data_IF_131560198894
#
_entry.id   IF_131560198894
#
_cell.length_a   1.000
_cell.length_b   1.000
_cell.length_c   1.000
_cell.angle_alpha   90.00
_cell.angle_beta   90.00
_cell.angle_gamma   90.00
#
_symmetry.space_group_name_H-M   'P 1'
#
loop_
_entity.id
_entity.type
_entity.pdbx_description
1 polymer ?
#
# COMPACT_ATOMS: atom_id res chain seq x y z
N UNK A 1 -14.02 -16.92 8.84
CA UNK A 1 -13.27 -17.83 7.37
C UNK A 1 -13.82 -17.39 6.11
N UNK A 2 -12.63 -17.55 5.12
CA UNK A 2 -12.78 -17.49 3.85
C UNK A 2 -13.46 -18.19 3.09
N UNK A 3 -14.10 -17.28 1.93
CA UNK A 3 -15.27 -18.24 0.66
C UNK A 3 -14.11 -19.26 0.46
N UNK A 4 -14.77 -20.35 -0.33
CA UNK A 4 -14.54 -21.05 -1.39
C UNK A 4 -13.19 -20.33 -2.32
N UNK A 5 -12.36 -20.81 -2.72
CA UNK A 5 -11.18 -20.27 -3.94
C UNK A 5 -11.28 -18.41 -3.89
N UNK A 6 -11.17 -18.17 -2.61
CA UNK A 6 -11.56 -17.05 -2.40
C UNK A 6 -9.56 -16.58 -2.30
N UNK A 7 -9.08 -15.72 -2.75
CA UNK A 7 -7.77 -15.39 -2.93
C UNK A 7 -7.94 -14.19 -1.60
N UNK A 8 -6.33 -14.81 -0.79
CA UNK A 8 -6.29 -14.16 0.80
C UNK A 8 -4.93 -13.30 0.67
N UNK A 9 -5.31 -11.92 0.78
CA UNK A 9 -3.53 -11.05 0.77
C UNK A 9 -2.99 -11.56 2.35
N UNK A 10 -1.92 -11.73 2.30
CA UNK A 10 -0.87 -12.66 2.97
C UNK A 10 -1.00 -12.08 4.53
N UNK A 11 -0.92 -10.43 4.24
CA UNK A 11 -0.31 -9.88 5.63
C UNK A 11 -1.59 -10.07 6.25
N UNK A 12 -2.79 -9.72 5.55
CA UNK A 12 -4.25 -10.39 6.47
C UNK A 12 -3.98 -11.53 7.24
N UNK A 13 -4.48 -12.63 6.74
CA UNK A 13 -3.72 -13.99 7.00
C UNK A 13 -2.88 -14.13 8.34
N UNK A 14 -1.39 -13.46 8.10
CA UNK A 14 0.18 -13.09 9.16
C UNK A 14 -1.08 -12.51 10.23
N UNK A 15 -1.54 -11.52 10.63
CA UNK A 15 -2.10 -10.71 11.55
C UNK A 15 -3.14 -11.51 11.93
N UNK A 16 -4.08 -11.99 11.21
CA UNK A 16 -5.07 -13.23 11.92
C UNK A 16 -4.43 -14.08 12.74
N UNK A 17 -3.28 -14.97 12.28
CA UNK A 17 -2.51 -16.14 13.04
C UNK A 17 -2.14 -15.37 14.30
N UNK A 18 -1.65 -14.32 14.28
CA UNK A 18 -1.10 -13.43 15.27
C UNK A 18 -1.82 -13.08 15.88
N UNK A 19 -3.01 -12.52 16.28
CA UNK A 19 -4.03 -11.99 16.73
C UNK A 19 -4.87 -13.52 17.23
N UNK A 20 -5.05 -14.49 16.55
CA UNK A 20 -5.31 -15.85 17.75
C UNK A 20 -4.54 -16.59 18.36
N UNK A 21 -3.14 -16.23 18.36
CA UNK A 21 -2.37 -16.77 19.16
C UNK A 21 -1.47 -17.95 18.50
N UNK A 22 -1.38 -18.45 16.98
CA UNK A 22 -1.03 -19.43 16.67
C UNK A 22 0.68 -19.05 16.33
N UNK A 23 0.87 -17.89 16.36
CA UNK A 23 2.40 -17.63 16.21
C UNK A 23 3.69 -17.35 17.20
N UNK A 24 3.87 -18.93 17.69
CA UNK A 24 4.83 -18.61 18.92
C UNK A 24 5.84 -18.47 18.95
N UNK A 25 7.10 -17.08 19.58
CA UNK A 25 7.49 -17.11 19.10
C UNK A 25 8.40 -17.86 19.93
N UNK A 26 9.95 -18.83 19.88
CA UNK A 26 10.60 -19.08 20.29
C UNK A 26 11.73 -18.22 21.13
N UNK A 27 11.94 -18.38 22.15
CA UNK A 27 12.84 -17.34 22.96
C UNK A 27 14.58 -17.64 22.03
N UNK A 28 14.61 -18.68 21.20
CA UNK A 28 16.28 -18.71 20.48
C UNK A 28 16.22 -18.22 19.42
N UNK A 29 14.79 -17.21 18.81
CA UNK A 29 14.92 -16.41 17.77
C UNK A 29 14.94 -15.05 17.90
N UNK A 30 16.06 -14.78 18.52
CA UNK A 30 15.77 -13.08 19.39
C UNK A 30 15.88 -12.18 18.22
N UNK A 31 16.05 -12.22 16.96
CA UNK A 31 15.70 -11.06 16.01
C UNK A 31 14.31 -10.93 15.03
N UNK A 32 13.39 -12.24 15.28
CA UNK A 32 12.37 -12.82 14.36
C UNK A 32 10.99 -12.04 14.78
N UNK A 33 10.42 -11.65 14.09
CA UNK A 33 9.40 -10.59 14.26
C UNK A 33 7.99 -11.50 14.85
N UNK A 34 6.88 -11.25 15.25
CA UNK A 34 5.47 -12.27 15.19
C UNK A 34 5.00 -12.83 13.27
N UNK A 35 5.51 -11.25 12.51
CA UNK A 35 4.72 -11.69 11.67
C UNK A 35 6.14 -12.63 10.65
N UNK A 36 7.24 -12.53 10.80
CA UNK A 36 8.38 -13.25 10.11
C UNK A 36 7.97 -14.78 10.26
N UNK A 37 8.19 -14.89 11.83
CA UNK A 37 7.46 -16.37 12.19
C UNK A 37 6.38 -16.79 11.09
N UNK A 38 4.85 -15.76 11.47
CA UNK A 38 4.36 -16.26 10.88
C UNK A 38 4.23 -16.57 9.09
N UNK A 39 5.59 -15.70 8.78
CA UNK A 39 5.17 -15.76 7.25
C UNK A 39 5.78 -17.22 7.07
N UNK A 40 7.49 -17.71 8.03
CA UNK A 40 7.45 -18.58 7.60
C UNK A 40 6.77 -19.60 7.95
N UNK A 41 5.65 -20.07 8.51
CA UNK A 41 4.92 -21.09 8.87
C UNK A 41 3.90 -20.97 7.13
N UNK A 42 3.50 -19.82 7.32
CA UNK A 42 2.82 -19.49 5.54
C UNK A 42 3.92 -20.72 4.71
N UNK A 43 5.14 -20.33 4.08
CA UNK A 43 5.96 -20.68 3.62
C UNK A 43 6.18 -22.45 3.60
N UNK A 44 6.16 -23.10 5.07
CA UNK A 44 5.81 -24.18 4.99
C UNK A 44 4.49 -24.64 4.48
N UNK A 45 3.15 -24.27 4.88
CA UNK A 45 2.18 -24.86 4.36
C UNK A 45 2.27 -24.63 2.51
N UNK A 46 2.63 -23.82 1.94
CA UNK A 46 3.16 -23.83 0.74
C UNK A 46 3.87 -25.06 -0.14
N UNK A 47 5.22 -25.11 0.84
CA UNK A 47 5.78 -26.22 0.12
C UNK A 47 5.36 -27.83 0.70
N UNK A 48 4.34 -27.54 1.33
CA UNK A 48 3.27 -28.57 1.94
C UNK A 48 2.00 -28.79 0.94
N UNK A 49 2.13 -28.16 0.01
CA UNK A 49 1.29 -27.90 -1.43
C UNK A 49 -0.80 -27.77 -0.58
N UNK A 50 -0.67 -27.20 0.39
CA UNK A 50 -1.85 -27.22 1.63
C UNK A 50 -2.38 -25.56 1.22
N UNK A 51 -1.82 -24.83 0.57
CA UNK A 51 -1.74 -23.42 0.18
C UNK A 51 -0.97 -23.21 -1.66
N UNK A 52 -1.71 -22.33 -1.95
CA UNK A 52 -1.36 -21.71 -3.67
C UNK A 52 -0.72 -20.57 -3.57
N UNK A 53 0.18 -20.04 -4.04
CA UNK A 53 0.58 -18.94 -4.11
C UNK A 53 -0.29 -18.68 -5.50
N UNK A 54 -0.67 -17.17 -5.20
CA UNK A 54 -1.50 -16.54 -6.35
C UNK A 54 -0.15 -15.42 -6.55
N UNK A 55 -0.19 -14.67 -6.17
CA UNK A 55 0.78 -13.35 -6.68
C UNK A 55 1.82 -13.54 -5.51
N UNK A 56 3.40 -13.28 -6.29
CA UNK A 56 4.59 -12.87 -5.29
C UNK A 56 4.61 -11.00 -5.77
N UNK A 57 4.91 -10.59 -4.68
CA UNK A 57 5.09 -9.39 -4.65
C UNK A 57 6.47 -8.87 -5.66
N UNK A 58 7.01 -7.81 -6.09
CA UNK A 58 8.47 -7.99 -7.06
C UNK A 58 9.56 -8.13 -5.90
N UNK A 59 9.51 -7.86 -4.55
CA UNK A 59 10.26 -8.20 -3.44
C UNK A 59 10.76 -9.44 -2.93
N UNK A 60 9.96 -10.35 -3.63
CA UNK A 60 9.95 -11.57 -3.70
C UNK A 60 9.07 -12.25 -2.46
N UNK A 61 8.35 -11.30 -1.92
CA UNK A 61 7.30 -11.67 -0.69
C UNK A 61 6.07 -12.33 -1.30
N UNK A 62 5.80 -13.27 -0.55
CA UNK A 62 4.06 -13.78 -0.65
C UNK A 62 3.14 -12.93 -0.33
N UNK A 63 2.26 -12.34 -1.98
CA UNK A 63 1.54 -11.06 -1.74
C UNK A 63 -0.18 -11.85 -1.02
N UNK A 64 -0.53 -12.43 -2.25
CA UNK A 64 -1.48 -13.19 -2.20
C UNK A 64 -1.60 -15.24 -2.41
N UNK A 65 -2.36 -15.35 -1.41
CA UNK A 65 -2.72 -17.07 -1.70
C UNK A 65 -4.07 -17.49 -1.59
N UNK A 66 -4.11 -18.66 -2.44
CA UNK A 66 -5.79 -19.54 -2.06
C UNK A 66 -5.38 -20.91 -1.17
N UNK A 67 -6.48 -21.76 -1.38
CA UNK A 67 -6.62 -22.93 -0.81
C UNK A 67 -7.35 -23.85 -1.92
N UNK A 68 -7.26 -24.47 -1.96
CA UNK A 68 -8.03 -25.55 -3.42
C UNK A 68 -8.77 -26.08 -2.93
N UNK A 69 -10.38 -25.98 -3.85
CA UNK A 69 -11.73 -26.15 -3.00
C UNK A 69 -11.49 -27.53 -2.15
N UNK A 70 -10.94 -28.69 -2.66
CA UNK A 70 -10.77 -29.69 -1.96
C UNK A 70 -10.29 -29.42 -0.49
N UNK A 71 -9.56 -28.83 -0.47
CA UNK A 71 -8.64 -28.42 0.77
C UNK A 71 -9.67 -27.43 1.72
N UNK A 72 -10.27 -26.67 1.40
CA UNK A 72 -11.25 -26.32 2.17
C UNK A 72 -12.21 -26.86 2.38
N UNK A 73 -12.80 -27.79 1.36
CA UNK A 73 -14.05 -28.84 2.25
C UNK A 73 -13.54 -29.91 3.50
N UNK A 74 -11.99 -29.99 3.36
CA UNK A 74 -11.45 -30.81 4.56
C UNK A 74 -11.30 -29.89 5.85
N UNK A 75 -10.88 -28.58 5.51
CA UNK A 75 -10.44 -27.55 6.49
C UNK A 75 -12.43 -26.86 6.87
N UNK A 76 -13.23 -27.09 6.53
CA UNK A 76 -14.79 -26.79 6.85
C UNK A 76 -14.92 -27.99 7.68
N UNK A 77 -14.92 -29.39 7.06
CA UNK A 77 -15.04 -30.39 8.20
C UNK A 77 -14.13 -30.67 9.17
N UNK A 78 -13.11 -30.63 9.33
CA UNK A 78 -12.10 -30.50 10.42
C UNK A 78 -12.43 -29.57 11.35
N UNK A 79 -12.91 -28.39 10.98
CA UNK A 79 -13.40 -27.13 11.74
C UNK A 79 -14.67 -27.33 12.70
N UNK A 80 -15.41 -27.91 11.89
CA UNK A 80 -16.64 -28.39 12.29
C UNK A 80 -16.47 -29.63 13.63
N UNK A 81 -15.77 -30.69 13.21
CA UNK A 81 -15.42 -31.63 14.19
C UNK A 81 -14.36 -31.35 15.43
N UNK A 82 -13.92 -30.52 15.44
CA UNK A 82 -13.19 -29.60 16.58
C UNK A 82 -14.10 -28.46 17.06
N UNK A 83 -15.31 -28.09 16.82
CA UNK A 83 -15.92 -27.05 17.16
C UNK A 83 -15.29 -24.85 16.92
N UNK A 84 -14.54 -25.52 15.83
CA UNK A 84 -13.71 -24.12 16.12
C UNK A 84 -14.14 -22.89 15.70
N UNK A 85 -15.24 -23.34 14.68
CA UNK A 85 -16.61 -21.90 14.62
C UNK A 85 -17.55 -22.47 14.77
N UNK A 86 -18.11 -21.27 15.45
CA UNK A 86 -19.44 -20.33 15.84
C UNK A 86 -19.94 -19.88 14.46
N UNK A 87 -20.91 -20.50 13.74
CA UNK A 87 -21.94 -19.39 12.48
C UNK A 87 -22.67 -18.65 13.21
N UNK A 88 -22.88 -17.79 14.32
CA UNK A 88 -24.03 -16.44 15.17
C UNK A 88 -24.59 -16.11 13.73
N UNK A 89 -25.94 -15.81 14.04
CA UNK A 89 -27.17 -14.89 13.19
C UNK A 89 -26.39 -13.93 13.67
N UNK A 90 -27.48 -12.38 12.93
CA UNK A 90 -26.70 -10.94 12.97
C UNK A 90 -27.13 -10.27 14.18
N UNK A 91 -28.23 -10.97 14.95
CA UNK A 91 -28.77 -10.32 15.61
C UNK A 91 -28.47 -10.14 17.41
N UNK A 92 -27.19 -11.06 17.59
CA UNK A 92 -26.83 -11.50 18.82
C UNK A 92 -25.76 -10.80 19.29
N UNK A 93 -25.27 -9.57 18.79
CA UNK A 93 -24.12 -9.11 19.40
C UNK A 93 -23.92 -8.87 21.06
N UNK A 94 -25.37 -8.77 21.53
CA UNK A 94 -25.46 -8.44 22.94
C UNK A 94 -25.16 -9.56 23.65
N UNK A 95 -24.68 -10.58 22.93
CA UNK A 95 -24.13 -12.41 23.59
C UNK A 95 -22.44 -12.24 22.96
N UNK A 96 -22.04 -11.47 22.74
CA UNK A 96 -20.53 -11.65 22.13
C UNK A 96 -19.77 -12.00 23.76
N UNK A 97 -19.28 -13.66 24.15
CA UNK A 97 -18.88 -13.72 25.08
C UNK A 97 -17.38 -12.74 24.82
N UNK A 98 -16.99 -12.51 26.03
CA UNK A 98 -16.26 -11.68 26.83
C UNK A 98 -14.28 -12.06 26.31
N UNK A 99 -14.63 -13.38 25.70
CA UNK A 99 -13.32 -13.89 25.28
C UNK A 99 -13.22 -14.22 23.69
N UNK A 100 -13.48 -13.02 23.22
CA UNK A 100 -13.79 -12.98 21.79
C UNK A 100 -12.13 -12.54 21.35
N UNK A 101 -11.15 -13.08 20.93
CA UNK A 101 -9.71 -12.57 20.08
C UNK A 101 -10.02 -11.33 19.07
N UNK A 102 -10.46 -11.90 18.05
CA UNK A 102 -10.82 -11.39 16.95
C UNK A 102 -12.24 -11.15 16.20
N UNK A 103 -12.25 -9.90 15.78
CA UNK A 103 -13.47 -9.26 14.91
C UNK A 103 -13.38 -8.45 13.63
N UNK A 104 -14.17 -9.07 12.03
CA UNK A 104 -14.12 -8.67 11.16
C UNK A 104 -15.69 -8.77 11.17
N UNK A 105 -16.35 -7.11 10.43
CA UNK A 105 -17.32 -6.48 10.19
C UNK A 105 -17.30 -6.43 8.76
N UNK A 106 -18.28 -7.12 7.83
CA UNK A 106 -18.52 -6.99 6.37
C UNK A 106 -19.34 -6.46 6.36
N UNK A 107 -19.67 -5.43 5.13
CA UNK A 107 -20.96 -4.80 4.02
C UNK A 107 -21.68 -6.29 3.33
N UNK A 108 -22.82 -6.83 3.66
CA UNK A 108 -23.31 -7.24 2.27
C UNK A 108 -24.43 -6.38 2.02
N UNK A 109 -23.79 -6.55 0.60
CA UNK A 109 -24.38 -5.65 -0.24
C UNK A 109 -25.55 -6.66 -0.28
N UNK A 110 -26.92 -5.75 -0.24
CA UNK A 110 -28.45 -6.76 -0.70
C UNK A 110 -28.14 -7.14 -1.99
N UNK A 111 -27.89 -8.48 -1.74
CA UNK A 111 -28.77 -10.22 -2.01
C UNK A 111 -28.41 -11.32 -1.61
N UNK A 112 -29.23 -11.85 -1.15
CA UNK A 112 -29.36 -12.70 -0.73
C UNK A 112 -28.24 -13.55 0.18
N UNK A 113 -29.09 -13.88 1.12
CA UNK A 113 -28.52 -14.91 2.31
C UNK A 113 -27.22 -14.28 3.80
N UNK A 114 -27.75 -14.29 5.18
CA UNK A 114 -27.14 -14.31 6.46
C UNK A 114 -26.64 -13.68 6.46
N UNK A 115 -27.28 -12.67 7.50
CA UNK A 115 -26.16 -11.99 8.88
C UNK A 115 -25.62 -10.93 8.74
N UNK A 116 -26.14 -9.81 8.74
CA UNK A 116 -25.33 -8.76 9.06
C UNK A 116 -25.70 -7.89 9.81
N UNK A 117 -25.29 -7.57 11.17
CA UNK A 117 -25.55 -6.29 12.07
C UNK A 117 -26.53 -5.37 11.59
N UNK A 118 -27.45 -4.96 11.79
CA UNK A 118 -28.19 -3.79 11.32
C UNK A 118 -27.50 -2.72 12.98
N UNK A 119 -26.37 -2.52 12.03
CA UNK A 119 -25.55 -1.00 12.81
C UNK A 119 -26.81 0.02 12.16
N UNK A 120 -27.04 0.96 12.80
CA UNK A 120 -27.18 2.48 12.04
C UNK A 120 -26.20 2.46 10.86
N UNK A 121 -26.53 2.36 9.31
CA UNK A 121 -25.17 2.11 8.73
C UNK A 121 -23.97 2.85 8.84
N UNK A 122 -23.18 3.59 9.74
CA UNK A 122 -22.64 4.18 9.62
C UNK A 122 -21.89 4.31 10.98
N UNK A 123 -22.03 3.43 12.08
CA UNK A 123 -21.64 3.84 13.30
C UNK A 123 -21.75 2.36 14.00
N UNK A 124 -20.46 1.99 14.91
CA UNK A 124 -19.85 1.08 15.55
C UNK A 124 -20.43 1.40 17.16
N UNK A 125 -21.45 0.33 17.79
CA UNK A 125 -21.11 0.45 19.02
C UNK A 125 -20.62 0.14 20.52
N UNK A 126 -21.07 1.25 21.28
CA UNK A 126 -20.30 1.22 22.60
C UNK A 126 -19.63 0.32 23.38
N UNK A 127 -20.66 -0.86 22.94
CA UNK A 127 -20.42 -2.14 23.63
C UNK A 127 -19.11 -3.01 23.21
N UNK A 128 -18.59 -2.27 22.09
CA UNK A 128 -17.47 -2.85 21.33
C UNK A 128 -16.30 -2.55 22.68
N UNK A 129 -16.11 -1.97 23.79
CA UNK A 129 -15.20 -1.71 24.49
C UNK A 129 -14.74 -2.85 25.62
N UNK A 130 -16.09 -3.61 25.49
CA UNK A 130 -16.60 -4.79 26.50
C UNK A 130 -15.39 -5.90 26.32
N UNK A 131 -15.12 -5.94 24.98
CA UNK A 131 -14.49 -7.13 24.38
C UNK A 131 -13.02 -6.85 24.88
N UNK A 132 -12.69 -6.94 26.14
CA UNK A 132 -11.10 -6.93 26.63
C UNK A 132 -9.91 -8.05 25.99
N UNK A 133 -10.44 -8.89 25.62
CA UNK A 133 -9.89 -9.62 25.02
C UNK A 133 -9.24 -9.49 23.56
N UNK A 134 -10.30 -8.68 23.02
CA UNK A 134 -9.55 -8.75 21.67
C UNK A 134 -8.54 -7.84 21.30
N UNK A 135 -7.82 -8.97 20.21
CA UNK A 135 -6.12 -8.55 19.39
C UNK A 135 -6.58 -7.93 17.82
N UNK A 136 -7.52 -8.47 17.60
CA UNK A 136 -8.04 -7.62 15.71
C UNK A 136 -9.50 -7.00 15.79
N UNK A 137 -9.36 -5.84 15.18
CA UNK A 137 -10.62 -5.18 14.87
C UNK A 137 -10.57 -5.30 13.42
N UNK A 138 -10.96 -5.40 12.62
CA UNK A 138 -11.63 -4.70 11.18
C UNK A 138 -12.66 -4.76 10.99
N UNK A 139 -13.16 -3.25 10.37
CA UNK A 139 -14.23 -2.57 9.90
C UNK A 139 -14.27 -2.34 8.29
N UNK A 140 -13.14 -3.27 7.57
CA UNK A 140 -12.57 -2.90 5.97
C UNK A 140 -13.95 -3.54 5.08
N UNK A 141 -13.81 -2.73 4.33
CA UNK A 141 -15.18 -2.78 3.23
C UNK A 141 -15.94 -2.25 3.62
N UNK A 142 -16.86 -1.50 4.72
CA UNK A 142 -17.80 -0.70 5.29
C UNK A 142 -18.36 0.38 5.21
N UNK A 143 -19.24 0.85 5.22
CA UNK A 143 -19.80 2.45 5.38
C UNK A 143 -19.83 2.82 6.73
N UNK A 144 -18.90 2.31 7.47
CA UNK A 144 -18.62 2.77 9.04
C UNK A 144 -17.82 4.30 8.88
N UNK A 145 -18.74 5.16 9.74
CA UNK A 145 -18.10 6.91 9.79
C UNK A 145 -17.55 6.97 10.88
N UNK A 146 -17.76 6.55 12.06
CA UNK A 146 -17.64 6.80 13.45
C UNK A 146 -17.15 5.69 14.35
N UNK A 147 -15.89 5.24 14.56
CA UNK A 147 -15.60 4.72 16.40
C UNK A 147 -15.85 5.18 17.41
N UNK A 148 -16.20 3.77 18.10
CA UNK A 148 -16.90 4.27 19.55
C UNK A 148 -15.91 4.73 20.24
N UNK A 149 -16.24 5.27 21.52
CA UNK A 149 -14.73 5.89 22.37
C UNK A 149 -14.43 5.16 23.48
N UNK A 150 -15.66 3.77 23.80
CA UNK A 150 -14.67 2.28 24.44
C UNK A 150 -14.04 1.92 23.53
N UNK A 151 -13.91 2.27 22.48
CA UNK A 151 -12.49 1.47 21.84
C UNK A 151 -11.60 1.47 22.34
N UNK A 152 -11.44 2.34 23.43
CA UNK A 152 -10.18 3.06 24.35
C UNK A 152 -9.54 1.66 25.11
N UNK A 153 -11.01 0.94 25.52
CA UNK A 153 -10.58 -0.02 26.55
C UNK A 153 -10.13 -1.66 26.30
N UNK A 154 -9.64 -1.16 25.12
CA UNK A 154 -9.66 -2.25 24.33
C UNK A 154 -8.12 -2.54 24.53
N UNK A 155 -7.63 -2.32 25.77
CA UNK A 155 -5.81 -2.82 25.99
C UNK A 155 -4.97 -4.09 25.11
N UNK A 156 -5.87 -5.03 24.65
CA UNK A 156 -4.72 -6.06 23.76
C UNK A 156 -5.18 -5.94 22.86
N UNK A 157 -5.44 -4.78 21.71
CA UNK A 157 -5.95 -4.35 20.65
C UNK A 157 -4.39 -4.74 20.03
N UNK A 158 -4.03 -5.32 18.98
CA UNK A 158 -2.90 -5.11 18.17
C UNK A 158 -3.45 -4.73 17.25
N UNK A 159 -4.53 -5.14 15.97
CA UNK A 159 -4.66 -4.65 14.70
C UNK A 159 -5.57 -3.77 15.11
N UNK A 160 -5.79 -2.56 14.09
CA UNK A 160 -7.25 -1.89 13.69
C UNK A 160 -6.89 -1.85 12.15
N UNK A 161 -8.02 -2.54 11.50
CA UNK A 161 -7.76 -2.63 10.22
C UNK A 161 -9.17 -1.75 9.55
N UNK A 162 -9.16 -0.38 9.37
CA UNK A 162 -10.31 0.51 8.74
C UNK A 162 -10.17 0.83 6.97
N UNK A 163 -9.20 -0.52 6.24
CA UNK A 163 -9.34 -0.04 4.60
C UNK A 163 -10.34 -0.15 4.20
N UNK A 164 -10.71 1.13 3.31
CA UNK A 164 -12.05 0.94 2.33
C UNK A 164 -13.43 1.07 3.44
N UNK A 165 -13.00 1.63 4.50
CA UNK A 165 -14.38 2.72 5.54
C UNK A 165 -14.18 3.97 5.30
N UNK A 166 -15.41 4.30 5.70
CA UNK A 166 -15.73 5.54 6.04
C UNK A 166 -15.00 6.76 6.97
N UNK A 167 -14.63 5.79 7.61
CA UNK A 167 -13.92 6.62 8.73
C UNK A 167 -12.73 7.99 8.14
N UNK A 168 -13.14 8.62 8.88
CA UNK A 168 -12.21 10.34 8.35
C UNK A 168 -11.52 10.64 9.63
N UNK A 169 -11.98 10.14 11.04
CA UNK A 169 -10.98 11.02 11.36
C UNK A 169 -11.22 10.15 12.55
N UNK A 170 -10.24 9.40 13.75
CA UNK A 170 -10.61 8.92 15.11
C UNK A 170 -10.89 9.39 16.40
N UNK A 171 -11.24 9.11 17.24
CA UNK A 171 -11.94 9.64 18.51
C UNK A 171 -10.29 9.41 19.31
N UNK A 172 -9.96 10.62 19.42
CA UNK A 172 -8.87 10.93 20.59
C UNK A 172 -8.49 9.74 21.40
N UNK A 173 -9.48 9.36 22.21
CA UNK A 173 -9.14 8.33 23.33
C UNK A 173 -8.75 7.15 22.35
N UNK A 174 -8.44 6.60 21.38
CA UNK A 174 -7.85 6.03 20.72
C UNK A 174 -6.83 5.88 20.85
N UNK A 175 -5.88 7.40 21.76
CA UNK A 175 -4.05 7.24 21.75
C UNK A 175 -4.26 6.44 23.50
N UNK A 176 -5.00 6.23 23.73
CA UNK A 176 -4.98 4.90 25.33
C UNK A 176 -4.84 3.32 24.85
N UNK A 177 -4.50 3.14 23.38
CA UNK A 177 -4.13 1.75 22.86
C UNK A 177 -3.21 1.45 22.90
N UNK A 178 -2.56 0.53 24.18
CA UNK A 178 -1.27 0.99 24.24
C UNK A 178 -0.45 -0.66 23.40
N UNK A 179 -1.17 -1.27 23.21
CA UNK A 179 -0.42 -2.30 22.19
C UNK A 179 -0.57 -2.73 21.13
N UNK A 180 -1.14 -1.53 20.79
CA UNK A 180 -1.79 -1.31 18.74
C UNK A 180 0.04 -1.90 17.89
N UNK A 181 -0.17 -2.50 17.30
CA UNK A 181 1.23 -2.86 16.70
C UNK A 181 0.58 -2.38 14.95
N UNK A 182 -0.67 -2.49 14.79
CA UNK A 182 -0.66 -2.57 13.01
C UNK A 182 -1.98 -1.87 13.19
N UNK A 183 -2.10 -0.56 12.67
CA UNK A 183 -3.14 0.58 12.42
C UNK A 183 -2.85 0.84 10.44
N UNK A 184 -4.32 0.36 9.90
CA UNK A 184 -4.40 0.64 8.70
C UNK A 184 -5.23 1.24 8.14
N UNK A 185 -5.46 2.06 7.84
CA UNK A 185 -6.50 2.64 7.08
C UNK A 185 -6.35 3.94 5.72
N UNK A 186 -7.41 3.80 4.81
CA UNK A 186 -7.68 4.61 4.00
C UNK A 186 -8.94 4.50 3.56
N UNK A 187 -9.67 5.55 2.85
CA UNK A 187 -10.59 5.30 1.77
C UNK A 187 -10.22 5.39 0.44
N UNK A 188 -10.66 4.51 -0.58
CA UNK A 188 -10.18 4.93 -2.02
C UNK A 188 -11.52 5.76 -2.16
N UNK A 189 -11.09 7.21 -3.13
CA UNK A 189 -11.63 8.11 -3.63
C UNK A 189 -11.71 8.11 -5.16
N UNK A 190 -10.70 7.61 -5.70
CA UNK A 190 -10.44 6.92 -7.12
C UNK A 190 -9.12 5.97 -7.36
N UNK A 191 -8.88 5.65 -7.91
CA UNK A 191 -8.08 4.42 -7.97
C UNK A 191 -6.73 4.98 -7.48
N UNK A 192 -6.06 6.12 -7.58
CA UNK A 192 -4.55 6.75 -7.21
C UNK A 192 -5.15 7.47 -6.32
N UNK A 193 -5.45 8.07 -5.59
CA UNK A 193 -5.74 8.87 -4.75
C UNK A 193 -6.62 8.20 -3.35
N UNK A 194 -5.68 8.34 -1.96
CA UNK A 194 -6.24 7.40 -1.07
C UNK A 194 -6.58 8.48 -0.06
N UNK A 195 -7.72 8.85 0.38
CA UNK A 195 -7.40 9.88 1.43
C UNK A 195 -7.31 9.02 3.06
N UNK A 196 -6.93 9.53 3.69
CA UNK A 196 -6.17 8.86 4.80
C UNK A 196 -7.04 9.36 6.15
N UNK A 197 -6.52 8.57 7.44
CA UNK A 197 -7.41 9.14 8.55
C UNK A 197 -7.08 9.83 9.34
N UNK A 198 -7.53 10.85 9.84
CA UNK A 198 -7.32 12.06 10.85
C UNK A 198 -7.09 11.96 12.10
N UNK A 199 -5.77 11.67 12.45
CA UNK A 199 -5.42 11.51 14.35
C UNK A 199 -5.36 12.55 14.88
N UNK A 200 -5.54 12.75 16.32
CA UNK A 200 -5.36 13.63 16.95
C UNK A 200 -4.38 12.86 18.22
N UNK A 201 -3.48 14.15 18.87
CA UNK A 201 -3.22 14.08 20.16
C UNK A 201 -1.53 13.13 19.74
N UNK A 202 -1.35 12.23 20.70
CA UNK A 202 -0.19 11.65 20.87
C UNK A 202 -0.40 9.72 20.70
N UNK A 203 0.57 9.13 20.33
CA UNK A 203 0.48 7.29 20.51
C UNK A 203 0.94 7.57 21.62
N UNK A 204 0.26 6.98 22.87
CA UNK A 204 1.03 6.66 24.34
C UNK A 204 1.65 4.97 23.65
N UNK A 205 0.67 4.15 22.27
CA UNK A 205 1.28 3.09 22.04
C UNK A 205 2.61 3.24 21.29
N UNK A 206 3.36 3.92 21.79
CA UNK A 206 4.60 4.45 20.80
C UNK A 206 6.07 3.13 21.17
N UNK A 207 5.70 2.35 21.93
CA UNK A 207 6.75 1.53 21.83
C UNK A 207 6.11 0.08 20.94
N UNK A 208 5.58 0.22 20.73
CA UNK A 208 4.92 -1.26 19.75
C UNK A 208 4.15 -0.87 18.36
N UNK A 209 3.74 0.22 17.90
CA UNK A 209 3.58 0.54 16.27
C UNK A 209 4.28 -0.05 15.40
N UNK A 210 4.11 -1.28 14.60
CA UNK A 210 5.22 -1.33 13.65
C UNK A 210 4.71 -0.96 12.13
N UNK A 211 3.39 -1.03 12.15
CA UNK A 211 2.94 -0.26 10.67
C UNK A 211 1.32 0.69 10.74
N UNK A 212 2.05 2.15 10.60
CA UNK A 212 1.30 3.39 10.40
C UNK A 212 0.89 3.88 9.39
N UNK A 213 0.09 2.77 8.12
CA UNK A 213 -0.40 3.62 7.12
C UNK A 213 -1.67 4.35 6.88
N UNK A 214 -1.43 5.26 6.19
CA UNK A 214 -2.57 6.61 5.46
C UNK A 214 -2.76 7.09 6.58
N UNK A 215 -2.13 7.76 7.49
CA UNK A 215 -2.92 8.98 8.67
C UNK A 215 -2.58 10.13 7.79
N UNK A 216 -3.60 10.82 8.23
CA UNK A 216 -3.80 12.40 7.68
C UNK A 216 -3.47 13.43 8.83
N UNK A 217 -2.29 14.12 8.68
CA UNK A 217 -1.82 15.18 9.39
C UNK A 217 -2.53 15.88 9.21
N UNK A 218 -3.26 16.46 9.75
CA UNK A 218 -3.85 18.38 9.92
C UNK A 218 -2.64 18.82 9.90
N UNK A 219 -2.17 19.56 8.59
CA UNK A 219 -1.37 20.80 8.17
C UNK A 219 -2.30 22.20 9.20
N UNK A 220 -1.05 22.59 10.35
CA UNK A 220 -1.45 23.47 11.17
C UNK A 220 -1.60 23.03 12.91
N UNK A 221 -1.98 22.06 13.42
CA UNK A 221 -2.08 21.11 14.39
C UNK A 221 -1.02 19.94 14.57
N UNK A 222 -0.33 20.07 14.05
CA UNK A 222 0.47 18.03 13.78
C UNK A 222 2.08 18.27 14.10
N UNK A 223 2.28 19.34 14.67
CA UNK A 223 3.74 19.27 15.12
C UNK A 223 4.42 18.31 16.39
N UNK A 224 3.32 18.56 17.10
CA UNK A 224 3.80 17.38 18.19
C UNK A 224 3.62 15.85 17.53
N UNK A 225 2.81 15.63 17.15
CA UNK A 225 2.47 14.14 16.33
C UNK A 225 3.46 13.93 15.20
N UNK A 226 4.38 14.83 14.36
CA UNK A 226 5.39 14.37 13.50
C UNK A 226 6.13 14.14 14.39
N UNK A 227 6.99 14.80 15.54
CA UNK A 227 7.88 14.17 16.70
C UNK A 227 7.38 13.34 17.43
N UNK A 228 6.54 12.63 17.66
CA UNK A 228 6.05 11.70 18.18
C UNK A 228 5.84 10.30 17.34
N UNK A 229 5.43 10.59 16.06
CA UNK A 229 6.09 9.34 15.00
C UNK A 229 7.81 9.07 15.15
N UNK A 230 8.51 10.21 14.90
CA UNK A 230 9.87 9.65 15.35
C UNK A 230 10.32 8.97 16.24
N UNK A 231 9.36 9.12 17.54
CA UNK A 231 9.76 7.91 18.64
C UNK A 231 9.10 6.69 18.14
N UNK A 232 8.86 6.26 16.99
CA UNK A 232 8.62 5.09 16.45
C UNK A 232 9.36 4.00 16.56
N UNK A 233 10.28 3.45 17.24
CA UNK A 233 11.39 2.97 16.73
C UNK A 233 11.36 1.60 15.93
N UNK A 234 10.05 0.78 16.02
CA UNK A 234 9.78 -0.67 15.49
C UNK A 234 9.10 0.26 14.61
N UNK A 235 8.55 0.76 13.64
CA UNK A 235 8.42 1.66 12.44
C UNK A 235 8.57 0.75 11.40
N UNK A 236 8.19 -0.16 10.62
CA UNK A 236 8.55 -0.74 9.41
C UNK A 236 7.75 -0.24 8.58
N UNK A 237 6.79 0.11 8.82
CA UNK A 237 5.55 1.02 7.31
C UNK A 237 5.31 2.15 7.76
N UNK A 238 5.11 3.56 6.94
CA UNK A 238 4.72 3.90 7.23
C UNK A 238 3.95 4.93 5.96
N UNK A 239 2.73 5.54 6.32
CA UNK A 239 2.24 6.44 5.45
C UNK A 239 1.62 7.34 5.87
N UNK A 240 1.51 8.19 5.27
CA UNK A 240 1.72 10.33 5.72
C UNK A 240 0.73 10.83 4.60
N UNK A 241 -0.38 10.97 5.28
CA UNK A 241 -1.01 12.52 4.16
C UNK A 241 -1.32 13.69 4.68
N UNK A 242 -1.56 14.77 3.85
CA UNK A 242 -2.05 15.91 4.01
C UNK A 242 -2.91 16.38 3.38
N UNK A 243 -3.80 15.79 2.38
CA UNK A 243 -4.69 16.16 1.32
C UNK A 243 -5.81 16.99 1.97
N UNK A 244 -5.71 17.73 2.19
CA UNK A 244 -7.48 18.59 1.92
C UNK A 244 -8.31 18.22 0.88
N UNK A 245 -9.39 17.76 1.27
CA UNK A 245 -10.77 17.96 0.85
C UNK A 245 -11.17 18.84 -0.33
N UNK A 246 -10.66 20.02 0.37
CA UNK A 246 -11.31 21.35 -0.13
C UNK A 246 -10.34 22.77 -0.42
N UNK A 247 -10.40 22.99 -1.44
CA UNK A 247 -9.43 23.90 -2.42
C UNK A 247 -8.43 25.31 -1.90
N UNK A 248 -8.33 24.86 -0.80
CA UNK A 248 -7.76 25.97 0.45
C UNK A 248 -5.97 25.72 0.15
N UNK A 249 -5.10 26.51 -0.21
CA UNK A 249 -4.25 26.19 -0.53
C UNK A 249 -3.10 25.15 0.25
N UNK A 250 -2.78 24.10 0.02
CA UNK A 250 -1.97 23.00 0.48
C UNK A 250 -1.02 23.51 1.20
N UNK A 251 -0.76 23.49 2.58
CA UNK A 251 0.00 23.95 3.66
C UNK A 251 1.43 22.48 3.50
N UNK A 252 2.55 22.93 2.90
CA UNK A 252 3.39 21.99 3.15
C UNK A 252 3.52 20.68 4.48
N UNK A 253 3.84 19.76 4.08
CA UNK A 253 3.95 18.33 5.42
C UNK A 253 5.36 18.90 5.93
N UNK A 254 5.23 19.59 6.78
CA UNK A 254 6.76 19.40 7.91
C UNK A 254 6.91 18.48 8.45
N UNK A 255 7.83 17.73 7.79
CA UNK A 255 8.28 16.20 8.50
C UNK A 255 9.50 16.28 8.95
N UNK A 256 10.38 17.31 8.90
CA UNK A 256 11.98 17.74 9.38
C UNK A 256 12.18 17.54 10.62
N UNK A 257 11.29 17.73 11.34
CA UNK A 257 11.57 17.47 12.96
C UNK A 257 11.55 16.18 13.09
N UNK A 258 11.09 14.65 12.78
CA UNK A 258 10.94 13.69 12.87
C UNK A 258 12.14 13.14 12.78
N UNK A 259 12.53 12.56 13.76
CA UNK A 259 13.56 11.70 14.16
C UNK A 259 13.91 10.41 13.22
N UNK A 260 14.83 9.80 12.70
CA UNK A 260 14.84 8.38 11.79
C UNK A 260 14.36 7.45 12.26
N UNK A 261 13.26 7.06 11.08
CA UNK A 261 13.28 5.82 12.03
C UNK A 261 13.46 4.49 10.86
N UNK A 262 14.85 4.18 11.26
CA UNK A 262 16.00 3.45 11.08
C UNK A 262 15.47 1.64 10.05
N UNK A 263 14.36 1.35 10.78
CA UNK A 263 13.65 0.27 10.90
C UNK A 263 12.85 0.55 9.10
N UNK A 264 12.22 1.19 8.67
CA UNK A 264 11.53 1.55 7.73
C UNK A 264 11.78 0.81 6.25
N UNK A 265 10.59 0.07 6.13
CA UNK A 265 10.61 -0.82 4.85
C UNK A 265 9.78 -0.71 3.87
N UNK A 266 8.65 0.41 3.95
CA UNK A 266 8.35 0.81 3.05
C UNK A 266 7.52 2.25 3.32
N UNK A 267 7.47 3.59 2.94
CA UNK A 267 7.46 4.65 3.17
C UNK A 267 6.94 5.45 2.40
N UNK A 268 5.19 6.05 2.54
CA UNK A 268 4.09 6.64 1.20
C UNK A 268 4.14 8.27 2.16
N UNK A 269 4.84 9.19 1.47
CA UNK A 269 4.23 10.49 1.81
C UNK A 269 3.53 10.61 0.30
N UNK A 270 2.69 11.37 1.05
CA UNK A 270 1.37 12.41 0.39
C UNK A 270 0.38 13.24 0.40
N UNK A 271 0.97 14.44 -0.46
CA UNK A 271 0.98 16.29 -0.08
C UNK A 271 1.71 16.95 0.07
N UNK A 272 2.13 17.88 -0.62
CA UNK A 272 3.15 18.70 -0.63
C UNK A 272 3.94 18.94 0.26
N UNK A 273 5.58 18.72 -0.57
CA UNK A 273 6.64 19.35 0.34
C UNK A 273 7.84 19.89 0.09
N UNK A 274 7.92 20.95 0.79
CA UNK A 274 9.04 21.89 0.52
C UNK A 274 10.15 21.51 0.19
N UNK A 275 10.83 20.46 0.40
CA UNK A 275 12.20 19.34 0.70
C UNK A 275 11.78 17.72 1.45
N UNK A 276 12.78 17.31 0.35
CA UNK A 276 12.65 15.94 0.76
C UNK A 276 12.84 15.81 2.30
N UNK A 277 12.27 15.01 3.30
CA UNK A 277 12.90 14.80 4.56
C UNK A 277 14.32 14.10 4.86
N UNK A 278 15.31 15.04 5.60
CA UNK A 278 16.84 14.76 5.54
C UNK A 278 17.10 13.07 6.10
N UNK A 279 16.49 12.88 7.33
CA UNK A 279 16.18 11.46 7.50
C UNK A 279 16.53 10.25 6.53
N UNK A 280 15.47 10.27 5.28
CA UNK A 280 15.08 9.21 3.88
C UNK A 280 16.86 9.05 4.25
N UNK A 281 17.95 9.80 4.11
CA UNK A 281 19.33 8.69 3.64
C UNK A 281 19.64 8.11 4.43
N UNK A 282 19.27 7.86 5.61
CA UNK A 282 19.44 6.88 6.69
C UNK A 282 19.03 5.82 6.56
N UNK A 283 17.97 5.40 5.74
CA UNK A 283 17.29 4.23 5.66
C UNK A 283 17.40 3.10 5.16
N UNK A 284 18.59 2.99 5.25
CA UNK A 284 19.60 2.21 4.83
C UNK A 284 18.34 0.46 4.47
N UNK A 285 17.61 0.01 5.50
CA UNK A 285 16.39 -0.98 4.83
C UNK A 285 15.29 -0.62 4.08
N UNK A 286 15.55 0.81 3.37
CA UNK A 286 14.07 1.10 2.86
C UNK A 286 13.81 0.67 1.46
N UNK A 287 12.68 -0.14 1.12
CA UNK A 287 12.49 -1.13 0.11
C UNK A 287 11.89 -0.39 -0.91
N UNK A 288 10.44 0.46 -0.94
CA UNK A 288 9.53 1.10 -0.86
C UNK A 288 9.77 2.69 -0.96
N UNK A 289 9.71 3.13 -1.69
CA UNK A 289 9.79 5.03 -1.69
C UNK A 289 8.23 5.40 -2.62
N UNK A 290 7.28 5.83 -2.10
CA UNK A 290 5.73 6.39 -2.75
C UNK A 290 5.70 8.09 -2.66
N UNK A 291 6.12 8.88 -3.50
CA UNK A 291 6.16 10.48 -3.24
C UNK A 291 4.96 10.51 -4.06
N UNK A 292 3.85 10.92 -3.57
CA UNK A 292 2.42 11.30 -4.31
C UNK A 292 2.55 12.75 -3.86
N UNK A 293 1.76 13.38 -5.07
CA UNK A 293 1.40 15.21 -4.80
C UNK A 293 2.63 15.70 -3.97
N UNK A 294 3.65 15.72 -4.50
CA UNK A 294 4.71 16.02 -3.50
C UNK A 294 4.87 17.41 -3.61
N UNK A 295 4.78 17.87 -5.34
CA UNK A 295 5.11 19.43 -5.70
C UNK A 295 6.62 19.98 -5.18
N UNK A 296 7.47 19.07 -5.36
CA UNK A 296 8.68 19.34 -5.31
C UNK A 296 9.41 19.99 -6.53
N UNK A 297 10.33 20.98 -5.88
CA UNK A 297 10.44 21.73 -7.36
C UNK A 297 11.52 20.42 -8.20
N UNK A 298 12.29 20.10 -7.58
CA UNK A 298 13.12 18.81 -8.02
C UNK A 298 13.25 17.43 -7.25
N UNK A 299 12.92 16.50 -8.02
CA UNK A 299 13.15 14.84 -6.78
C UNK A 299 14.62 14.83 -6.52
N UNK A 300 15.12 14.89 -5.42
CA UNK A 300 16.64 14.86 -5.19
C UNK A 300 17.21 13.28 -5.18
N UNK A 301 17.06 12.37 -7.08
CA UNK A 301 17.68 11.43 -7.03
C UNK A 301 18.87 11.04 -6.88
N UNK A 302 19.90 11.96 -6.32
CA UNK A 302 20.71 11.75 -5.17
C UNK A 302 20.85 11.30 -3.78
N UNK A 303 20.05 11.79 -3.29
CA UNK A 303 19.45 11.24 -1.70
C UNK A 303 19.02 9.81 -2.54
N UNK A 304 17.69 9.32 -2.87
CA UNK A 304 16.96 8.61 -3.06
C UNK A 304 17.88 7.04 -3.70
N UNK A 305 18.89 7.86 -4.97
CA UNK A 305 19.62 6.43 -5.75
C UNK A 305 20.78 6.33 -4.35
N UNK A 306 21.44 6.47 -3.54
CA UNK A 306 22.04 5.61 -2.51
C UNK A 306 21.38 5.10 -1.45
N UNK A 307 20.17 5.09 -1.78
CA UNK A 307 19.45 3.85 -0.94
C UNK A 307 19.41 2.71 -1.53
N UNK A 308 20.30 1.45 -0.91
CA UNK A 308 21.04 0.52 -1.27
C UNK A 308 20.03 -0.85 -1.64
N UNK A 309 18.40 -0.88 -0.85
CA UNK A 309 17.52 -1.96 -0.98
C UNK A 309 16.54 -1.07 -1.50
N UNK A 310 16.62 0.15 -1.93
CA UNK A 310 15.66 0.34 -3.00
C UNK A 310 15.08 -0.12 -4.35
N UNK A 311 13.92 -1.30 -4.02
CA UNK A 311 13.21 -1.74 -5.02
C UNK A 311 12.87 -1.18 -6.03
N UNK A 312 11.44 0.16 -5.13
CA UNK A 312 10.52 0.61 -5.71
C UNK A 312 10.54 2.38 -5.49
N UNK A 313 11.00 2.99 -6.35
CA UNK A 313 10.06 4.20 -6.42
C UNK A 313 8.87 5.12 -7.17
N UNK A 314 8.44 4.80 -7.12
CA UNK A 314 6.57 5.57 -7.08
C UNK A 314 6.54 7.33 -7.16
N UNK A 315 6.35 7.99 -8.02
CA UNK A 315 6.40 9.25 -8.40
C UNK A 315 4.99 9.45 -9.08
N UNK A 316 4.09 9.99 -8.47
CA UNK A 316 3.09 10.33 -8.58
C UNK A 316 2.42 11.90 -8.30
N UNK A 317 2.37 12.88 -9.61
CA UNK A 317 2.41 13.93 -9.48
C UNK A 317 3.22 15.01 -8.35
N UNK A 318 4.26 14.15 -8.33
CA UNK A 318 5.83 14.21 -7.46
C UNK A 318 6.46 15.29 -7.63
N UNK A 319 6.61 15.99 -8.80
CA UNK A 319 7.60 16.58 -9.47
C UNK A 319 6.91 18.17 -9.89
N UNK A 320 7.50 19.24 -9.96
CA UNK A 320 7.08 20.32 -10.78
C UNK A 320 8.37 20.93 -11.53
N UNK A 321 9.11 20.14 -11.37
CA UNK A 321 10.50 20.23 -12.60
C UNK A 321 10.15 19.92 -13.97
N UNK A 322 11.25 19.79 -14.81
CA UNK A 322 11.22 20.02 -15.74
C UNK A 322 11.71 19.04 -16.43
N UNK A 323 12.56 18.41 -15.79
CA UNK A 323 14.09 17.58 -16.41
C UNK A 323 14.01 16.35 -15.52
N UNK A 324 14.20 14.75 -15.61
CA UNK A 324 15.02 14.35 -14.87
C UNK A 324 15.96 13.31 -15.13
N UNK A 325 16.96 13.28 -14.66
CA UNK A 325 18.01 12.87 -14.78
C UNK A 325 18.48 11.24 -13.83
N UNK A 326 18.62 10.22 -14.20
CA UNK A 326 18.88 9.38 -13.22
C UNK A 326 20.77 9.25 -13.87
N UNK A 327 21.43 9.57 -13.21
CA UNK A 327 22.87 9.40 -13.20
C UNK A 327 23.45 7.84 -13.05
N UNK A 328 25.09 7.67 -13.23
CA UNK A 328 25.28 6.43 -13.85
C UNK A 328 25.62 6.09 -11.88
N UNK A 329 25.72 4.82 -11.78
CA UNK A 329 26.15 4.88 -10.17
C UNK A 329 25.44 5.05 -9.14
N UNK A 330 23.87 5.42 -9.41
CA UNK A 330 22.41 5.55 -8.19
C UNK A 330 21.61 4.47 -8.62
N UNK A 331 20.93 4.19 -7.79
CA UNK A 331 19.85 2.78 -7.58
C UNK A 331 20.16 1.23 -7.56
N UNK A 332 20.94 0.76 -6.78
CA UNK A 332 21.80 0.10 -7.29
C UNK A 332 21.14 -1.66 -7.12
N UNK A 333 19.91 -1.48 -6.25
CA UNK A 333 19.30 -2.35 -6.28
C UNK A 333 17.56 -2.34 -7.29
N UNK A 334 17.16 -0.91 -8.26
CA UNK A 334 16.13 -0.97 -8.41
C UNK A 334 15.56 -1.48 -9.27
N UNK A 335 14.21 -2.02 -8.89
CA UNK A 335 13.75 -3.08 -9.86
C UNK A 335 12.36 -2.38 -10.60
N UNK A 336 11.26 -1.56 -9.88
CA UNK A 336 10.32 -0.59 -10.47
C UNK A 336 10.61 0.75 -10.38
N UNK A 337 9.93 1.00 -11.38
CA UNK A 337 10.40 2.66 -11.69
C UNK A 337 9.09 3.04 -12.27
N UNK A 338 8.07 4.01 -11.44
CA UNK A 338 6.93 4.64 -11.47
C UNK A 338 7.01 5.90 -11.72
N UNK A 339 6.71 6.60 -12.96
CA UNK A 339 6.52 8.37 -13.48
C UNK A 339 4.95 8.48 -13.80
N UNK A 340 4.58 9.22 -12.83
CA UNK A 340 2.84 9.21 -13.43
C UNK A 340 2.56 10.64 -12.91
N UNK A 341 1.81 11.45 -14.01
CA UNK A 341 1.26 12.57 -13.97
C UNK A 341 2.35 14.30 -13.60
N UNK A 342 3.24 13.71 -14.13
CA UNK A 342 4.43 14.62 -14.17
C UNK A 342 4.24 15.80 -15.05
N UNK A 343 3.54 16.76 -14.92
CA UNK A 343 3.07 17.26 -15.54
C UNK A 343 3.34 18.03 -16.62
N UNK A 344 4.93 18.61 -16.00
CA UNK A 344 5.87 19.46 -16.23
C UNK A 344 6.90 18.84 -17.12
N UNK A 345 7.09 17.41 -16.98
CA UNK A 345 8.41 16.55 -17.45
C UNK A 345 7.98 17.08 -18.96
N UNK A 346 9.66 17.24 -19.41
CA UNK A 346 10.04 17.38 -20.91
C UNK A 346 10.82 16.43 -21.24
N UNK A 347 11.72 16.22 -20.43
CA UNK A 347 13.13 15.71 -20.65
C UNK A 347 13.20 14.51 -19.39
N UNK A 348 13.76 13.16 -20.43
CA UNK A 348 13.96 12.37 -19.19
C UNK A 348 15.39 11.66 -20.25
N UNK A 349 16.44 12.19 -19.10
CA UNK A 349 17.48 11.57 -19.31
C UNK A 349 18.09 10.97 -18.09
N UNK A 350 18.57 9.01 -18.80
CA UNK A 350 18.95 8.17 -18.71
C UNK A 350 20.57 7.68 -18.60
N UNK A 351 22.11 7.97 -17.84
CA UNK A 351 23.14 7.76 -18.17
C UNK A 351 23.13 6.28 -19.01
N UNK A 352 24.45 6.23 -19.49
CA UNK A 352 24.92 4.54 -19.46
C UNK A 352 24.82 3.64 -18.15
N UNK A 353 24.40 2.63 -17.78
CA UNK A 353 24.52 1.85 -16.48
C UNK A 353 23.92 2.54 -16.01
N UNK A 354 23.09 3.47 -15.43
CA UNK A 354 21.90 3.92 -14.57
C UNK A 354 20.91 3.01 -15.08
N UNK A 355 20.33 2.64 -13.83
CA UNK A 355 18.96 1.69 -13.60
C UNK A 355 18.63 0.78 -14.48
N UNK A 356 20.10 -0.25 -14.29
CA UNK A 356 20.76 -1.50 -14.62
C UNK A 356 19.59 -2.64 -14.35
N UNK A 357 19.18 -2.61 -13.69
CA UNK A 357 18.10 -4.02 -12.94
C UNK A 357 16.72 -3.78 -12.85
N UNK A 358 16.19 -2.51 -13.24
CA UNK A 358 14.66 -1.73 -13.89
C UNK A 358 14.32 -2.96 -14.42
N UNK A 359 13.01 -4.21 -14.26
CA UNK A 359 12.33 -5.11 -14.42
C UNK A 359 11.15 -4.33 -14.99
N UNK A 360 10.49 -3.64 -14.74
CA UNK A 360 9.30 -2.71 -14.92
C UNK A 360 9.67 -1.20 -14.68
N UNK A 361 9.22 -0.49 -15.42
CA UNK A 361 9.31 0.93 -16.18
C UNK A 361 7.96 1.40 -16.49
N UNK A 362 7.51 1.87 -15.69
CA UNK A 362 6.00 3.10 -16.03
C UNK A 362 6.07 4.48 -15.97
N UNK A 363 5.49 4.66 -17.65
CA UNK A 363 5.55 6.33 -17.77
C UNK A 363 3.62 6.90 -18.13
N UNK A 364 3.51 7.63 -17.15
CA UNK A 364 1.83 7.52 -17.54
C UNK A 364 1.73 9.15 -17.21
N UNK A 365 0.73 9.53 -18.16
CA UNK A 365 0.05 11.11 -18.34
C UNK A 365 1.03 12.41 -18.13
N UNK A 366 2.30 11.69 -18.84
CA UNK A 366 3.67 12.81 -18.86
C UNK A 366 3.19 13.78 -20.26
N UNK A 367 2.57 14.53 -20.84
CA UNK A 367 2.05 15.32 -21.61
C UNK A 367 3.07 15.69 -22.23
N UNK A 368 4.22 16.50 -21.53
CA UNK A 368 4.96 17.38 -22.29
C UNK A 368 6.38 16.66 -22.57
N UNK A 369 6.60 15.15 -22.24
CA UNK A 369 7.40 14.33 -22.31
C UNK A 369 7.25 13.93 -23.74
N UNK A 370 8.19 14.36 -25.06
CA UNK A 370 7.86 14.14 -26.20
C UNK A 370 8.83 12.79 -26.72
N UNK A 371 9.92 12.57 -26.09
CA UNK A 371 10.66 11.88 -26.98
C UNK A 371 11.49 10.90 -25.66
N UNK A 372 11.58 9.46 -26.18
CA UNK A 372 11.60 8.31 -25.01
C UNK A 372 13.83 8.08 -25.42
N UNK A 373 14.23 8.68 -24.09
CA UNK A 373 15.47 8.49 -23.86
C UNK A 373 16.34 7.35 -25.03
N UNK A 374 17.74 7.10 -25.42
CA UNK A 374 18.17 6.85 -25.85
C UNK A 374 18.80 5.26 -25.35
N UNK A 375 19.25 5.36 -24.21
CA UNK A 375 19.64 4.60 -22.91
C UNK A 375 18.55 3.30 -22.59
N UNK A 376 17.47 3.78 -22.89
CA UNK A 376 16.35 2.89 -22.77
C UNK A 376 16.86 1.29 -22.89
N UNK A 377 17.31 1.55 -24.62
CA UNK A 377 17.42 0.29 -25.01
C UNK A 377 19.23 -0.68 -24.91
N UNK A 378 19.78 -0.08 -23.34
CA UNK A 378 20.63 -0.52 -22.94
C UNK A 378 19.90 -1.22 -21.72
N UNK A 379 18.78 -1.32 -21.04
CA UNK A 379 18.67 -1.54 -19.82
C UNK A 379 18.14 -3.26 -20.07
N UNK A 380 18.95 -4.07 -19.89
CA UNK A 380 19.39 -5.44 -20.09
C UNK A 380 18.22 -6.37 -18.78
N UNK A 381 18.09 -5.75 -18.63
CA UNK A 381 16.89 -6.36 -16.98
C UNK A 381 15.25 -6.14 -17.85
N UNK A 382 14.91 -4.79 -18.24
CA UNK A 382 13.93 -4.24 -18.81
C UNK A 382 12.83 -5.60 -19.19
N UNK A 383 11.71 -6.01 -18.87
CA UNK A 383 10.88 -7.19 -18.96
C UNK A 383 9.48 -6.24 -19.54
N UNK A 384 9.32 -5.16 -18.94
CA UNK A 384 7.93 -4.91 -19.16
C UNK A 384 8.09 -3.14 -18.98
N UNK A 385 7.45 -2.73 -20.14
CA UNK A 385 7.48 -1.36 -20.33
C UNK A 385 6.27 -1.14 -20.27
N UNK A 386 5.37 -0.28 -19.62
CA UNK A 386 4.30 0.46 -19.87
C UNK A 386 4.00 2.05 -20.10
N UNK A 387 3.25 2.11 -20.98
CA UNK A 387 3.15 3.87 -21.14
C UNK A 387 2.01 3.94 -20.76
N UNK A 388 1.49 5.08 -20.32
CA UNK A 388 -0.19 5.49 -20.08
C UNK A 388 -0.89 6.81 -20.34
N UNK A 389 -1.90 7.25 -21.33
CA UNK A 389 -2.14 8.33 -21.45
C UNK A 389 -1.17 9.37 -21.55
N UNK A 390 -0.25 8.68 -22.46
CA UNK A 390 0.91 9.85 -23.15
C UNK A 390 0.23 10.95 -23.98
N UNK A 391 0.93 11.87 -24.79
CA UNK A 391 0.76 12.26 -26.51
C UNK A 391 0.21 11.56 -27.30
N UNK A 392 -0.26 11.59 -28.66
CA UNK A 392 -0.24 10.74 -29.49
C UNK A 392 0.94 10.41 -30.08
N UNK A 393 1.83 11.63 -30.00
CA UNK A 393 2.84 12.23 -31.19
C UNK A 393 3.98 11.14 -29.93
N UNK A 394 3.92 11.25 -29.00
CA UNK A 394 5.12 9.94 -28.32
C UNK A 394 4.92 8.83 -28.71
N UNK A 395 3.50 8.08 -28.74
CA UNK A 395 3.09 7.07 -28.95
C UNK A 395 3.28 6.21 -29.77
N UNK A 396 3.34 7.69 -31.38
CA UNK A 396 3.57 7.10 -32.72
C UNK A 396 5.23 6.57 -32.84
N UNK A 397 5.63 7.85 -32.20
CA UNK A 397 7.36 7.37 -32.01
C UNK A 397 7.75 6.32 -31.72
N UNK A 398 6.95 5.62 -30.89
CA UNK A 398 7.07 4.08 -30.92
C UNK A 398 6.93 2.82 -31.41
N UNK A 399 6.08 3.08 -32.49
CA UNK A 399 5.39 2.09 -33.17
C UNK A 399 6.45 1.70 -34.45
N UNK A 400 6.31 0.25 -34.67
CA UNK A 400 6.94 -0.43 -35.23
C UNK A 400 6.70 -0.59 -36.71
N UNK A 401 7.75 -0.08 -37.18
CA UNK A 401 7.94 -0.11 -38.94
C UNK A 401 7.93 1.43 -39.52
N UNK A 402 7.54 2.21 -38.50
CA UNK A 402 7.23 3.70 -38.81
C UNK A 402 7.52 5.06 -37.54
N UNK A 403 7.89 4.43 -36.65
CA UNK A 403 8.26 5.22 -35.18
C UNK A 403 9.73 5.02 -35.22
N UNK A 404 10.33 6.74 -34.85
CA UNK A 404 11.81 6.78 -35.09
C UNK A 404 12.32 6.81 -33.63
N UNK A 405 11.66 6.17 -32.87
CA UNK A 405 12.12 5.71 -31.13
C UNK A 405 11.59 4.05 -31.27
N UNK A 406 11.13 3.49 -32.33
CA UNK A 406 11.13 2.12 -32.21
C UNK A 406 11.81 1.34 -31.99
N UNK A 407 13.30 1.18 -32.69
CA UNK A 407 14.31 1.15 -32.23
C UNK A 407 15.16 0.50 -30.84
N UNK A 408 14.08 1.50 -29.79
CA UNK A 408 15.51 2.33 -28.18
C UNK A 408 14.26 0.87 -27.80
N UNK A 409 12.66 0.75 -27.96
CA UNK A 409 11.98 -0.64 -27.33
C UNK A 409 11.98 -1.70 -27.73
N UNK A 410 12.09 -1.97 -29.40
CA UNK A 410 12.14 -3.61 -29.77
C UNK A 410 12.57 -4.92 -28.99
N UNK A 411 13.40 -4.45 -27.71
CA UNK A 411 14.47 -5.59 -27.61
C UNK A 411 13.22 -6.03 -26.48
N UNK A 412 12.33 -5.37 -26.04
CA UNK A 412 11.81 -5.30 -24.74
C UNK A 412 10.80 -6.35 -24.61
N UNK A 413 10.70 -7.22 -24.00
CA UNK A 413 10.11 -8.46 -24.14
C UNK A 413 8.30 -8.05 -24.47
N UNK A 414 7.66 -6.93 -23.10
CA UNK A 414 6.30 -6.31 -23.08
C UNK A 414 6.62 -5.17 -23.09
N UNK A 415 5.74 -4.63 -24.47
CA UNK A 415 5.70 -2.91 -24.61
C UNK A 415 3.91 -2.92 -23.60
N UNK A 416 3.60 -1.90 -23.04
CA UNK A 416 2.12 -2.21 -23.53
C UNK A 416 2.05 -0.31 -23.23
N UNK A 417 0.54 -0.40 -24.13
CA UNK A 417 0.23 1.12 -24.44
C UNK A 417 -0.83 1.17 -23.50
N UNK A 418 -1.36 1.82 -22.84
CA UNK A 418 -2.53 2.55 -21.87
C UNK A 418 -3.09 3.91 -22.71
N UNK A 419 -4.38 3.72 -23.66
CA UNK A 419 -5.02 5.12 -24.16
C UNK A 419 -6.75 4.66 -23.50
N UNK A 420 -7.47 6.29 -23.49
CA UNK A 420 -8.53 6.13 -23.52
C UNK A 420 -9.23 6.32 -25.08
N UNK A 421 -10.46 5.50 -25.47
CA UNK A 421 -10.89 5.52 -26.99
C UNK A 421 -12.06 6.69 -26.54
N UNK A 422 -12.65 6.83 -27.71
CA UNK A 422 -13.67 7.69 -27.95
C UNK A 422 -15.17 7.88 -26.80
N UNK A 423 -15.01 6.40 -26.58
CA UNK A 423 -15.60 5.82 -25.74
C UNK A 423 -15.16 6.10 -23.75
N UNK A 424 -14.46 6.75 -23.98
CA UNK A 424 -13.87 7.33 -22.76
C UNK A 424 -13.59 5.70 -21.33
N UNK A 425 -13.66 5.03 -22.27
CA UNK A 425 -12.86 3.16 -21.98
C UNK A 425 -11.29 3.22 -21.75
N UNK A 426 -10.82 2.72 -21.31
CA UNK A 426 -9.71 2.42 -21.02
C UNK A 426 -8.95 0.87 -21.71
N UNK A 427 -8.34 1.07 -23.22
CA UNK A 427 -7.55 0.02 -23.42
C UNK A 427 -6.29 0.07 -23.35
N UNK A 428 -5.84 -1.59 -22.85
CA UNK A 428 -4.75 -2.19 -23.19
C UNK A 428 -4.05 -2.55 -24.34
N UNK A 429 -3.43 -1.83 -25.09
CA UNK A 429 -2.77 -2.56 -26.46
C UNK A 429 -1.26 -2.91 -26.15
N UNK A 430 -1.22 -4.05 -26.75
CA UNK A 430 0.36 -4.34 -26.82
C UNK A 430 0.66 -3.68 -28.07
N UNK A 431 2.22 -3.05 -27.75
CA UNK A 431 3.02 -2.37 -29.12
C UNK A 431 3.26 -3.31 -30.36
N UNK A 432 2.24 -2.96 -31.05
CA UNK A 432 2.49 -3.56 -32.49
C UNK A 432 0.60 -4.01 -32.63
N UNK A 433 0.15 -3.99 -31.87
CA UNK A 433 -1.30 -4.52 -32.14
C UNK A 433 -2.18 -3.52 -33.11
N UNK A 434 -2.91 -4.14 -33.96
CA UNK A 434 -3.38 -3.15 -34.87
C UNK A 434 -4.13 -2.37 -34.60
N UNK A 435 -5.10 -3.25 -33.09
CA UNK A 435 -5.99 -1.80 -32.46
C UNK A 435 -5.57 -0.84 -31.81
N UNK A 436 -4.23 -0.83 -31.81
CA UNK A 436 -3.21 0.44 -31.32
C UNK A 436 -3.28 1.78 -32.34
N UNK A 437 -3.06 1.67 -33.78
CA UNK A 437 -2.84 1.90 -35.19
C UNK A 437 -4.28 2.62 -35.05
N UNK A 438 -5.78 1.93 -34.91
CA UNK A 438 -7.03 2.38 -34.98
C UNK A 438 -7.31 4.08 -34.29
N UNK A 439 -6.66 3.65 -33.01
CA UNK A 439 -7.06 3.97 -31.79
C UNK A 439 -6.14 5.60 -31.56
N UNK A 440 -5.56 5.52 -32.30
CA UNK A 440 -3.89 6.51 -32.57
C UNK A 440 -4.67 8.01 -33.45
N UNK A 441 -5.37 7.45 -34.66
CA UNK A 441 -6.27 8.18 -35.67
C UNK A 441 -7.37 8.98 -34.91
#
# INVERSE_FOLDING_TARGET
>A
MFPVDYVVNCARLVRLWIAEGFVKQQQQQHDATAEDVARQSLTQLINKNLVHVELVDFDGVVGECRVHGLMHELILSKSDELNFFFQTSPTQLTNLNQTARHISIQNIGSNNLSSTIRSSKDRLPEELGNLLHLKYLSVRDTKVKTLPKSLSELHKLETLDLKRSRVHQLPFEINKLSNLKYFIAYSDTNFQIRQGVKIHGNFQSSKSIEKLYLVDLDAGKSFDLVSELGKLKNLRKLGITNLKSEAKEEEPLQLQSMSSPLLLYCLRLQGRLEKLPHWISDLKCLVRIRLLWSQLSEIPLNILGELPELLELFLYKGCNGTQLHFESGYFPALKILILEKLDRLNRLAIDENALHLVEHLFIGSCQQLKMLPSDICHMKCLSLFEVSLMSKEFVRRMLPGVGEDHWKVQNIANVHVYIINTEQQYLANKLGDSTLLDSLN
#
